data_IF_365319214301
#
_entry.id   IF_365319214301
#
_cell.length_a   1.000
_cell.length_b   1.000
_cell.length_c   1.000
_cell.angle_alpha   90.00
_cell.angle_beta   90.00
_cell.angle_gamma   90.00
#
_symmetry.space_group_name_H-M   'P 1'
#
loop_
_entity.id
_entity.type
_entity.pdbx_description
1 polymer ?
#
# COMPACT_ATOMS: atom_id res chain seq x y z
N UNK A 1 -10.19 -0.02 10.43
CA UNK A 1 -10.48 -1.07 10.52
C UNK A 1 -9.86 -2.39 11.44
N UNK A 2 -8.46 -2.27 10.97
CA UNK A 2 -7.60 -3.16 11.50
C UNK A 2 -7.48 -2.75 13.21
N UNK A 3 -7.52 -1.53 13.11
CA UNK A 3 -7.34 -1.24 14.80
C UNK A 3 -8.85 -1.34 15.93
N UNK A 4 -9.70 -1.62 15.40
CA UNK A 4 -10.92 -1.97 15.84
C UNK A 4 -10.89 -3.33 16.08
N UNK A 5 -10.51 -4.01 15.00
CA UNK A 5 -10.50 -5.64 15.26
C UNK A 5 -8.73 -5.89 15.93
N UNK A 6 -7.84 -5.43 16.39
CA UNK A 6 -6.83 -5.22 17.67
C UNK A 6 -7.46 -5.31 18.57
N UNK A 7 -8.30 -4.37 18.94
CA UNK A 7 -8.66 -3.97 19.96
C UNK A 7 -9.76 -4.94 20.65
N UNK A 8 -10.63 -5.89 19.94
CA UNK A 8 -11.35 -7.26 20.12
C UNK A 8 -10.63 -7.74 20.00
N UNK A 9 -9.69 -8.28 19.56
CA UNK A 9 -8.85 -9.71 19.80
C UNK A 9 -8.46 -10.20 21.20
N UNK A 10 -8.43 -8.97 22.27
CA UNK A 10 -7.84 -9.99 23.54
C UNK A 10 -9.15 -10.67 24.58
N UNK A 11 -10.17 -9.89 23.79
CA UNK A 11 -11.82 -10.11 24.61
C UNK A 11 -12.03 -11.87 24.28
N UNK A 12 -12.03 -12.04 23.02
CA UNK A 12 -12.10 -13.42 21.87
C UNK A 12 -11.37 -14.44 22.40
N UNK A 13 -12.69 -15.52 22.77
CA UNK A 13 -11.81 -16.54 22.90
C UNK A 13 -10.99 -17.50 21.42
N UNK A 14 -10.18 -17.87 22.05
CA UNK A 14 -8.64 -18.30 21.21
C UNK A 14 -9.15 -18.99 19.74
N UNK A 15 -10.07 -20.10 20.04
CA UNK A 15 -10.90 -20.46 18.58
C UNK A 15 -11.40 -19.14 17.96
N UNK A 16 -12.19 -18.55 18.24
CA UNK A 16 -12.98 -17.09 17.39
C UNK A 16 -11.61 -16.37 17.01
N UNK A 17 -10.59 -15.98 17.74
CA UNK A 17 -9.60 -15.38 17.02
C UNK A 17 -9.17 -15.96 15.88
N UNK A 18 -8.36 -17.60 15.72
CA UNK A 18 -7.62 -18.00 14.82
C UNK A 18 -9.04 -18.10 13.61
N UNK A 19 -10.25 -18.29 14.10
CA UNK A 19 -11.30 -18.22 12.76
C UNK A 19 -11.74 -16.70 11.95
N UNK A 20 -11.43 -15.72 13.07
CA UNK A 20 -11.05 -14.16 12.84
C UNK A 20 -10.21 -13.76 11.79
N UNK A 21 -8.98 -14.40 12.09
CA UNK A 21 -7.77 -14.02 11.67
C UNK A 21 -7.53 -14.85 10.09
N UNK A 22 -8.02 -16.12 9.73
CA UNK A 22 -8.26 -16.75 8.93
C UNK A 22 -9.58 -16.02 7.90
N UNK A 23 -10.45 -15.62 8.51
CA UNK A 23 -11.26 -15.05 7.46
C UNK A 23 -10.94 -13.46 6.88
N UNK A 24 -9.92 -12.86 7.69
CA UNK A 24 -9.22 -11.65 6.82
C UNK A 24 -8.32 -11.97 6.20
N UNK A 25 -7.72 -13.02 6.40
CA UNK A 25 -7.08 -13.13 5.83
C UNK A 25 -7.33 -13.57 4.41
N UNK A 26 -8.41 -14.44 4.19
CA UNK A 26 -9.22 -14.64 2.92
C UNK A 26 -9.42 -13.46 2.14
N UNK A 27 -10.11 -12.51 2.92
CA UNK A 27 -10.81 -11.01 2.41
C UNK A 27 -9.58 -10.19 2.39
N UNK A 28 -9.07 -10.26 2.73
CA UNK A 28 -7.46 -9.23 2.46
C UNK A 28 -6.86 -10.06 1.57
N UNK A 29 -6.62 -11.41 1.27
CA UNK A 29 -5.97 -11.79 0.06
C UNK A 29 -6.76 -11.79 -1.36
N UNK A 30 -8.07 -11.82 -0.85
CA UNK A 30 -8.75 -11.84 -2.51
C UNK A 30 -8.92 -10.17 -2.69
N UNK A 31 -9.15 -9.30 -1.78
CA UNK A 31 -8.92 -8.20 -2.21
C UNK A 31 -7.69 -7.56 -2.94
N UNK A 32 -6.12 -8.14 -2.32
CA UNK A 32 -5.21 -7.79 -3.20
C UNK A 32 -4.85 -8.29 -4.32
N UNK A 33 -5.68 -9.19 -4.40
CA UNK A 33 -5.49 -10.32 -6.01
C UNK A 33 -6.51 -9.50 -6.87
N UNK A 34 -7.64 -8.88 -6.45
CA UNK A 34 -8.40 -8.24 -7.17
C UNK A 34 -7.65 -7.05 -7.60
N UNK A 35 -7.34 -6.16 -6.57
CA UNK A 35 -6.49 -4.64 -7.10
C UNK A 35 -5.18 -4.98 -8.18
N UNK A 36 -4.21 -6.35 -7.81
CA UNK A 36 -3.35 -6.45 -9.13
C UNK A 36 -3.88 -6.81 -9.91
N UNK A 37 -5.29 -7.53 -10.28
CA UNK A 37 -5.45 -8.08 -11.52
C UNK A 37 -6.41 -6.44 -12.29
N UNK A 38 -6.75 -5.36 -11.44
CA UNK A 38 -7.01 -4.28 -12.05
C UNK A 38 -5.68 -3.80 -12.72
N UNK A 39 -4.69 -3.31 -11.56
CA UNK A 39 -3.67 -3.24 -12.01
C UNK A 39 -2.58 -3.80 -13.73
N UNK A 40 -2.80 -5.26 -13.63
CA UNK A 40 -2.32 -5.88 -14.42
C UNK A 40 -3.14 -5.81 -16.09
N UNK A 41 -4.36 -5.72 -15.95
CA UNK A 41 -5.41 -5.42 -17.22
C UNK A 41 -5.38 -3.65 -17.90
N UNK A 42 -4.81 -3.06 -16.62
CA UNK A 42 -4.75 -1.67 -17.36
C UNK A 42 -3.70 -1.51 -18.14
N UNK A 43 -2.35 -2.08 -17.71
CA UNK A 43 -1.12 -2.10 -17.90
C UNK A 43 -1.16 -3.05 -19.18
N UNK A 44 -1.84 -4.07 -19.69
CA UNK A 44 -2.07 -4.76 -20.86
C UNK A 44 -2.88 -3.68 -21.66
N UNK A 45 -3.82 -2.62 -21.03
CA UNK A 45 -4.62 -1.86 -22.11
C UNK A 45 -5.87 -1.98 -22.14
N UNK A 46 -6.40 -3.18 -21.27
CA UNK A 46 -7.80 -3.60 -21.24
C UNK A 46 -8.50 -1.94 -20.50
N UNK A 47 -9.62 -2.11 -20.86
CA UNK A 47 -10.78 -0.95 -20.65
C UNK A 47 -11.62 -1.49 -19.92
N UNK A 48 -11.85 -2.95 -19.81
CA UNK A 48 -12.97 -3.42 -18.64
C UNK A 48 -11.90 -3.75 -17.79
N UNK A 49 -12.63 -3.44 -16.64
CA UNK A 49 -12.28 -4.40 -15.39
C UNK A 49 -12.30 -6.19 -15.07
N UNK A 50 -11.15 -6.71 -14.59
CA UNK A 50 -11.15 -7.94 -14.91
C UNK A 50 -12.13 -8.45 -13.94
N UNK A 51 -12.61 -9.74 -14.90
CA UNK A 51 -13.78 -10.80 -13.59
C UNK A 51 -12.64 -11.36 -12.68
N UNK A 52 -13.61 -11.26 -11.42
CA UNK A 52 -12.56 -11.97 -10.22
C UNK A 52 -12.97 -13.46 -10.49
N UNK A 53 -12.04 -14.25 -10.89
CA UNK A 53 -12.53 -15.75 -11.64
C UNK A 53 -10.78 -16.28 -10.43
N UNK A 54 -11.78 -17.20 -9.85
CA UNK A 54 -11.30 -17.97 -9.02
C UNK A 54 -10.33 -18.90 -9.78
N UNK A 55 -9.05 -19.07 -9.85
CA UNK A 55 -8.32 -20.78 -10.31
C UNK A 55 -8.64 -21.53 -9.02
N UNK A 56 -8.29 -23.05 -8.71
CA UNK A 56 -8.15 -24.12 -7.83
C UNK A 56 -7.44 -23.91 -6.80
N UNK A 57 -6.04 -23.16 -6.72
CA UNK A 57 -5.29 -22.54 -5.90
C UNK A 57 -5.15 -21.76 -5.29
N UNK A 58 -5.95 -21.84 -3.69
CA UNK A 58 -5.59 -21.03 -2.88
C UNK A 58 -4.90 -19.99 -2.33
N UNK A 59 -3.41 -20.47 -2.70
CA UNK A 59 -2.44 -20.32 -2.37
C UNK A 59 -2.01 -18.99 -3.14
N UNK A 60 -2.10 -19.50 -4.73
CA UNK A 60 -1.42 -18.82 -5.98
C UNK A 60 -2.30 -17.47 -6.19
N UNK A 61 -4.10 -17.84 -5.68
CA UNK A 61 -4.96 -16.57 -6.33
C UNK A 61 -5.07 -15.85 -4.53
N UNK A 62 -4.82 -16.38 -3.41
CA UNK A 62 -4.87 -15.51 -2.05
C UNK A 62 -3.90 -14.80 -1.71
N UNK A 63 -3.26 -15.84 -1.15
CA UNK A 63 -1.81 -16.01 -0.58
C UNK A 63 -0.59 -15.34 -1.05
N UNK A 64 -0.38 -15.21 -2.34
CA UNK A 64 0.56 -14.66 -3.07
C UNK A 64 0.53 -13.32 -3.56
N UNK A 65 -0.60 -12.74 -4.10
CA UNK A 65 -0.66 -11.61 -3.89
C UNK A 65 -0.98 -10.57 -2.32
N UNK A 66 -1.55 -11.34 -1.40
CA UNK A 66 -1.48 -10.90 0.01
C UNK A 66 0.09 -10.38 0.42
N UNK A 67 0.84 -11.52 0.17
CA UNK A 67 1.79 -11.23 0.79
C UNK A 67 2.94 -9.45 -0.51
N UNK A 68 2.37 -10.11 -1.82
CA UNK A 68 3.12 -8.81 -2.52
C UNK A 68 2.98 -7.66 -1.96
N UNK A 69 1.22 -7.67 -1.90
CA UNK A 69 0.53 -6.49 -1.07
C UNK A 69 1.19 -6.02 -0.02
N UNK A 70 1.49 -6.88 0.93
CA UNK A 70 2.24 -6.69 2.55
C UNK A 70 3.81 -6.29 2.27
N UNK A 71 4.09 -6.85 1.08
CA UNK A 71 6.07 -7.14 0.88
C UNK A 71 6.34 -5.58 0.06
N UNK A 72 5.08 -5.01 -0.53
CA UNK A 72 5.35 -3.41 -1.53
C UNK A 72 5.11 -2.22 0.05
N UNK A 73 4.36 -2.86 0.97
CA UNK A 73 4.55 -1.66 1.94
C UNK A 73 5.91 -1.91 3.02
N UNK A 74 6.55 -2.92 3.21
CA UNK A 74 7.55 -3.50 3.66
C UNK A 74 9.09 -3.11 3.40
N UNK A 75 8.86 -2.75 1.97
CA UNK A 75 10.15 -2.35 1.43
C UNK A 75 9.86 -0.47 1.26
N UNK A 76 8.59 -0.17 1.59
CA UNK A 76 8.65 1.64 1.85
C UNK A 76 8.55 2.00 3.27
N UNK A 77 8.69 0.44 3.93
CA UNK A 77 8.97 0.93 5.73
C UNK A 77 10.49 1.20 6.18
N UNK A 78 11.43 0.22 4.98
CA UNK A 78 12.78 -0.20 5.23
C UNK A 78 13.59 0.76 5.78
N UNK A 79 13.78 1.90 4.89
CA UNK A 79 14.43 3.25 5.22
C UNK A 79 14.02 3.70 6.68
N UNK A 80 13.06 4.02 6.89
CA UNK A 80 12.41 4.48 8.05
C UNK A 80 12.49 3.26 9.24
N UNK A 81 12.49 2.03 9.17
CA UNK A 81 12.74 1.11 10.17
C UNK A 81 13.96 0.74 10.69
N UNK A 82 15.09 1.18 9.57
CA UNK A 82 16.35 1.07 9.67
C UNK A 82 17.08 2.06 10.67
N UNK A 83 16.42 3.55 10.17
CA UNK A 83 16.48 4.58 10.94
C UNK A 83 15.81 4.62 12.63
N UNK A 84 14.82 4.11 12.87
CA UNK A 84 14.41 3.57 13.84
C UNK A 84 15.44 2.48 14.60
N UNK A 85 15.92 1.56 14.42
CA UNK A 85 16.75 0.56 15.05
C UNK A 85 18.01 0.96 15.02
N UNK A 86 18.77 1.89 14.22
CA UNK A 86 19.76 2.86 14.64
C UNK A 86 19.43 3.86 15.54
N UNK A 87 18.99 4.86 15.85
CA UNK A 87 17.99 5.54 16.78
C UNK A 87 18.02 4.67 18.05
N UNK A 88 17.21 3.92 18.01
CA UNK A 88 17.49 2.87 19.68
C UNK A 88 18.64 2.55 20.12
N UNK A 89 19.43 2.14 18.88
CA UNK A 89 20.90 1.34 19.47
C UNK A 89 21.55 2.38 19.87
N UNK A 90 21.64 3.68 19.59
CA UNK A 90 22.41 5.11 19.68
C UNK A 90 21.78 5.37 20.66
N UNK A 91 20.43 5.12 21.66
CA UNK A 91 19.87 5.51 22.41
C UNK A 91 19.66 6.89 22.88
N UNK A 92 18.92 7.51 21.53
CA UNK A 92 18.04 8.52 20.71
C UNK A 92 16.66 7.96 21.51
N UNK A 93 16.14 7.11 20.79
CA UNK A 93 14.50 6.70 21.11
C UNK A 93 14.08 5.00 22.26
N UNK A 94 13.33 5.45 22.47
CA UNK A 94 12.84 4.13 23.29
C UNK A 94 12.19 3.27 22.63
N UNK A 95 13.13 2.08 22.93
CA UNK A 95 12.40 0.68 21.49
C UNK A 95 10.70 0.68 21.52
N UNK A 96 10.19 1.09 22.92
CA UNK A 96 8.61 0.98 22.97
C UNK A 96 8.09 2.15 21.80
N UNK A 97 8.68 3.29 21.94
CA UNK A 97 8.25 4.27 21.20
C UNK A 97 8.90 4.02 19.54
N UNK A 98 9.64 3.63 19.75
CA UNK A 98 10.32 3.64 18.27
C UNK A 98 9.26 1.94 17.48
N UNK A 99 8.56 1.33 18.45
CA UNK A 99 8.01 0.65 17.73
C UNK A 99 6.51 0.69 17.74
N UNK A 100 5.74 1.54 18.27
CA UNK A 100 4.86 2.64 18.64
C UNK A 100 5.01 3.59 16.79
N UNK A 101 6.40 4.54 16.41
CA UNK A 101 6.39 4.76 15.33
C UNK A 101 6.26 3.60 14.22
N UNK A 102 6.85 2.85 14.21
CA UNK A 102 6.81 1.86 13.54
C UNK A 102 4.94 1.03 12.75
N UNK A 103 4.85 0.77 13.88
CA UNK A 103 3.14 0.56 13.66
C UNK A 103 2.06 1.94 13.61
N UNK A 104 2.23 2.97 13.69
CA UNK A 104 1.69 4.12 14.05
C UNK A 104 1.82 4.66 12.21
N UNK A 105 2.18 4.39 11.69
CA UNK A 105 2.55 4.68 9.76
C UNK A 105 2.24 5.85 9.49
N UNK A 106 1.65 5.81 8.38
CA UNK A 106 1.78 7.42 7.70
C UNK A 106 0.42 7.82 8.27
N UNK A 107 -0.17 7.70 8.86
CA UNK A 107 -1.09 7.97 9.76
C UNK A 107 -1.45 9.21 10.56
N UNK A 108 -0.06 8.76 11.31
CA UNK A 108 0.26 9.56 12.45
C UNK A 108 1.68 10.68 12.35
N UNK A 109 2.07 10.49 11.32
CA UNK A 109 2.68 11.43 10.49
C UNK A 109 1.98 12.93 10.20
N UNK A 110 1.19 12.49 9.71
CA UNK A 110 0.07 13.69 9.50
C UNK A 110 -0.51 14.08 10.45
N UNK A 111 -0.94 13.36 11.32
CA UNK A 111 -2.13 13.80 12.34
C UNK A 111 -1.33 14.32 13.55
N UNK A 112 0.22 14.10 13.77
CA UNK A 112 0.97 14.30 15.44
C UNK A 112 2.05 15.25 14.78
N UNK A 113 1.98 16.56 14.58
CA UNK A 113 2.54 17.66 14.30
C UNK A 113 3.59 17.90 15.28
N UNK A 114 4.24 17.01 15.91
CA UNK A 114 4.78 17.59 17.62
C UNK A 114 5.45 16.42 18.17
N UNK A 115 5.78 15.23 17.99
CA UNK A 115 6.36 14.17 18.92
C UNK A 115 7.41 13.10 18.01
N UNK A 116 6.93 13.14 16.68
CA UNK A 116 8.12 12.41 15.81
C UNK A 116 9.35 12.90 15.50
N UNK A 117 10.43 12.04 15.09
CA UNK A 117 11.81 12.67 14.90
C UNK A 117 11.39 13.13 13.55
N UNK A 118 11.55 14.50 12.65
CA UNK A 118 11.60 15.12 11.13
C UNK A 118 12.26 13.65 10.29
N UNK A 119 13.39 13.46 10.89
CA UNK A 119 14.02 12.26 9.98
C UNK A 119 13.22 11.04 9.48
N UNK A 120 12.45 10.78 10.57
CA UNK A 120 11.46 9.19 10.21
C UNK A 120 10.26 9.54 9.31
N UNK A 121 10.00 10.95 9.30
CA UNK A 121 8.47 11.37 8.60
C UNK A 121 9.27 11.17 7.10
N UNK A 122 10.59 12.59 6.83
CA UNK A 122 10.89 12.00 5.45
C UNK A 122 11.41 10.91 5.11
N UNK A 123 11.58 9.62 5.70
CA UNK A 123 12.30 8.10 5.18
C UNK A 123 10.41 7.77 5.08
N UNK A 124 10.01 7.94 5.57
CA UNK A 124 8.16 7.28 5.24
C UNK A 124 7.84 8.24 3.85
N UNK A 125 8.00 9.41 3.56
CA UNK A 125 7.83 10.24 2.57
C UNK A 125 8.24 9.67 1.59
N UNK A 126 9.71 9.72 1.50
CA UNK A 126 10.95 8.77 0.74
C UNK A 126 10.20 7.55 -0.19
N UNK A 127 9.95 6.66 1.21
CA UNK A 127 9.27 5.71 0.66
C UNK A 127 7.79 5.31 -0.26
N UNK A 128 6.86 6.07 0.36
CA UNK A 128 5.83 6.36 -0.19
C UNK A 128 5.61 7.20 -1.50
N UNK A 129 6.80 7.90 -1.56
CA UNK A 129 7.60 8.44 -3.24
C UNK A 129 7.14 6.94 -4.38
N UNK A 130 8.05 5.98 -3.48
CA UNK A 130 8.75 5.03 -4.77
C UNK A 130 7.30 3.99 -4.77
N UNK A 131 6.65 4.05 -3.88
CA UNK A 131 5.22 2.96 -3.96
C UNK A 131 4.95 2.17 -4.62
N UNK A 132 4.24 3.70 -5.94
CA UNK A 132 3.36 3.35 -6.75
C UNK A 132 4.70 2.56 -7.76
N UNK A 133 6.00 2.98 -8.24
CA UNK A 133 6.83 1.81 -8.94
C UNK A 133 7.28 0.45 -8.42
N UNK A 134 7.40 0.83 -7.00
CA UNK A 134 7.44 -0.60 -6.35
C UNK A 134 6.49 -1.68 -6.14
N UNK A 135 5.25 -1.01 -6.59
CA UNK A 135 4.17 -1.93 -6.66
C UNK A 135 4.11 -2.27 -7.96
N UNK A 136 3.82 -1.79 -8.89
CA UNK A 136 3.87 -1.55 -10.41
C UNK A 136 5.30 -2.80 -10.65
N UNK A 137 6.14 -2.85 -9.86
CA UNK A 137 7.60 -3.96 -10.33
C UNK A 137 7.04 -5.34 -10.02
N UNK A 138 6.47 -5.26 -8.60
CA UNK A 138 5.83 -6.75 -8.01
C UNK A 138 4.51 -7.09 -8.78
N UNK A 139 3.95 -6.02 -9.25
CA UNK A 139 2.65 -6.85 -10.00
C UNK A 139 3.21 -7.20 -10.88
N UNK A 140 3.75 -6.73 -11.95
CA UNK A 140 4.13 -7.04 -13.60
C UNK A 140 5.93 -8.20 -13.65
N UNK A 141 6.90 -7.97 -12.46
CA UNK A 141 8.13 -8.89 -12.63
C UNK A 141 8.25 -9.70 -10.90
N UNK A 142 7.00 -9.56 -10.57
CA UNK A 142 7.41 -10.00 -9.09
C UNK A 142 8.68 -9.35 -8.33
N UNK A 143 8.65 -10.00 -6.88
CA UNK A 143 9.86 -9.60 -5.69
C UNK A 143 10.98 -9.27 -6.26
N UNK A 144 11.80 -10.46 -7.20
CA UNK A 144 12.93 -10.60 -7.87
C UNK A 144 13.41 -8.90 -8.42
N UNK A 145 12.43 -8.15 -8.69
CA UNK A 145 12.34 -6.73 -9.87
C UNK A 145 12.89 -5.54 -8.67
N UNK A 146 12.31 -5.80 -7.76
CA UNK A 146 12.58 -4.82 -6.85
C UNK A 146 14.25 -4.53 -6.05
N UNK A 147 14.65 -5.50 -6.43
CA UNK A 147 16.30 -5.22 -5.88
C UNK A 147 16.89 -4.52 -6.79
N UNK A 148 16.29 -4.57 -7.97
CA UNK A 148 16.88 -3.48 -8.97
C UNK A 148 16.30 -2.29 -8.83
N UNK A 149 17.00 -1.32 -7.95
CA UNK A 149 16.71 0.09 -8.10
C UNK A 149 17.55 0.67 -8.74
N UNK A 150 17.97 0.50 -9.73
CA UNK A 150 18.71 1.35 -10.44
C UNK A 150 17.84 1.52 -11.75
N UNK A 151 16.98 0.19 -11.87
CA UNK A 151 15.84 0.62 -13.42
C UNK A 151 14.79 1.55 -12.64
N UNK A 152 14.29 1.12 -11.28
CA UNK A 152 13.55 2.06 -10.69
C UNK A 152 13.95 3.08 -10.27
N UNK A 153 14.77 3.82 -10.51
CA UNK A 153 15.41 5.08 -10.17
C UNK A 153 15.41 5.55 -11.75
N UNK A 154 15.82 5.36 -13.02
CA UNK A 154 16.52 5.49 -13.85
C UNK A 154 14.65 5.96 -14.37
N UNK A 155 13.79 4.95 -14.37
CA UNK A 155 12.51 5.00 -14.71
C UNK A 155 11.74 6.24 -14.73
N UNK A 156 12.11 6.22 -13.20
CA UNK A 156 11.37 7.63 -12.63
C UNK A 156 11.77 8.88 -13.05
N UNK A 157 13.33 9.27 -13.07
CA UNK A 157 14.17 10.19 -13.63
C UNK A 157 13.18 10.74 -15.49
N UNK A 158 13.54 9.05 -16.29
CA UNK A 158 12.95 9.41 -17.40
C UNK A 158 11.19 10.06 -18.02
N UNK A 159 10.63 9.70 -17.11
CA UNK A 159 9.11 9.53 -16.65
C UNK A 159 8.52 10.59 -15.41
N UNK A 160 9.56 11.46 -15.17
CA UNK A 160 9.84 12.36 -14.15
C UNK A 160 8.58 13.22 -13.83
N UNK A 161 7.72 14.07 -15.26
CA UNK A 161 7.04 15.07 -15.03
C UNK A 161 5.46 14.00 -14.89
N UNK A 162 5.11 12.98 -15.49
CA UNK A 162 4.29 12.22 -15.33
C UNK A 162 4.15 11.74 -14.10
N UNK A 163 5.18 10.71 -13.89
CA UNK A 163 5.20 10.18 -12.43
C UNK A 163 5.09 11.17 -11.25
N UNK A 164 5.07 12.43 -11.49
CA UNK A 164 4.93 13.58 -10.42
C UNK A 164 3.25 13.91 -10.37
N UNK A 165 2.65 13.79 -11.82
CA UNK A 165 1.04 14.32 -11.80
C UNK A 165 0.70 12.94 -11.38
N UNK A 166 1.17 11.75 -11.66
CA UNK A 166 0.07 10.37 -10.99
C UNK A 166 0.34 10.02 -9.20
N UNK A 167 1.19 10.94 -9.20
CA UNK A 167 1.28 11.05 -7.11
C UNK A 167 0.68 12.21 -7.08
N UNK A 168 0.93 13.37 -7.59
CA UNK A 168 -0.27 14.17 -7.11
C UNK A 168 -1.49 13.98 -7.39
N UNK A 169 -2.28 13.43 -8.51
CA UNK A 169 -3.64 12.33 -7.99
C UNK A 169 -3.86 11.78 -7.00
N UNK A 170 -2.71 10.62 -6.89
CA UNK A 170 -2.98 9.85 -5.81
C UNK A 170 -3.14 10.41 -4.51
N UNK A 171 -2.37 11.32 -4.15
CA UNK A 171 -2.54 12.17 -3.00
C UNK A 171 -3.61 13.38 -2.87
N UNK A 172 -4.08 13.83 -3.90
CA UNK A 172 -5.31 14.62 -4.40
C UNK A 172 -6.68 13.32 -3.83
N UNK A 173 -6.54 11.98 -4.23
CA UNK A 173 -7.73 11.37 -4.28
C UNK A 173 -7.51 10.81 -2.50
N UNK A 174 -6.17 10.53 -1.76
CA UNK A 174 -6.22 10.28 -0.46
C UNK A 174 -6.31 11.45 0.22
N UNK A 175 -6.59 13.00 -0.10
CA UNK A 175 -7.11 13.90 0.77
C UNK A 175 -8.07 13.68 0.48
N UNK A 176 -8.81 13.99 -0.52
CA UNK A 176 -10.61 13.41 -0.97
C UNK A 176 -11.41 12.87 -0.13
N UNK A 177 -10.34 11.28 -0.13
CA UNK A 177 -11.18 10.43 0.56
C UNK A 177 -11.15 10.72 2.02
N UNK A 178 -10.10 11.35 2.97
CA UNK A 178 -10.02 11.82 3.87
C UNK A 178 -11.29 13.21 4.41
N UNK A 179 -11.50 14.01 3.47
CA UNK A 179 -11.98 14.82 3.84
C UNK A 179 -13.68 14.48 3.34
N UNK A 180 -14.20 13.86 2.32
CA UNK A 180 -15.25 12.80 2.81
C UNK A 180 -15.58 12.43 3.65
N UNK A 181 -14.70 11.40 4.14
CA UNK A 181 -15.14 10.99 5.49
C UNK A 181 -15.40 11.50 6.54
N UNK A 182 -14.50 12.12 6.54
CA UNK A 182 -14.52 13.62 8.07
C UNK A 182 -15.99 13.81 8.26
N UNK A 183 -16.25 14.11 6.66
CA UNK A 183 -17.89 15.20 6.53
C UNK A 183 -19.19 14.05 7.20
N UNK A 184 -19.14 12.89 7.41
CA UNK A 184 -20.02 11.78 7.10
C UNK A 184 -20.47 12.29 8.73
N UNK A 185 -22.03 12.11 9.30
CA UNK A 185 -22.55 12.32 10.08
C UNK A 185 -22.29 10.76 10.76
N UNK A 186 -22.20 10.37 12.19
CA UNK A 186 -22.33 9.14 12.71
C UNK A 186 -21.54 8.06 12.40
N UNK A 187 -21.67 7.36 13.39
CA UNK A 187 -20.22 6.35 13.30
C UNK A 187 -20.61 5.49 12.61
N UNK A 188 -21.29 4.15 11.94
CA UNK A 188 -21.97 3.68 11.50
C UNK A 188 -21.95 4.18 9.57
N UNK A 189 -22.61 5.37 9.61
CA UNK A 189 -22.46 5.88 8.59
C UNK A 189 -20.76 6.26 7.99
N UNK A 190 -20.04 6.78 8.67
CA UNK A 190 -18.88 6.75 8.18
C UNK A 190 -18.01 5.57 8.21
N UNK A 191 -18.63 4.54 8.93
CA UNK A 191 -17.71 3.41 8.61
C UNK A 191 -18.18 2.79 7.06
N UNK A 192 -19.21 2.63 6.91
CA UNK A 192 -19.59 2.43 5.49
C UNK A 192 -19.15 3.12 4.27
N UNK A 193 -19.08 4.38 4.27
CA UNK A 193 -18.52 5.56 3.48
C UNK A 193 -17.20 5.51 3.46
N UNK A 194 -17.00 5.11 4.58
CA UNK A 194 -15.10 4.80 4.63
C UNK A 194 -14.43 3.84 4.28
N UNK A 195 -14.91 2.82 4.52
CA UNK A 195 -14.53 1.52 3.54
C UNK A 195 -15.15 1.53 2.16
N UNK A 196 -16.21 2.22 1.59
CA UNK A 196 -16.87 1.83 -0.06
C UNK A 196 -15.85 3.03 -0.38
N UNK A 197 -15.37 4.10 -0.17
CA UNK A 197 -14.65 5.06 -0.67
C UNK A 197 -13.14 5.00 -0.96
N UNK A 198 -12.72 3.81 0.10
CA UNK A 198 -11.17 3.21 -0.07
C UNK A 198 -11.15 2.05 -0.77
N UNK A 199 -12.13 1.19 -1.15
CA UNK A 199 -12.43 0.17 -2.20
C UNK A 199 -12.11 1.33 -3.89
N UNK A 200 -13.24 2.04 -3.38
CA UNK A 200 -13.37 2.44 -4.84
C UNK A 200 -11.75 3.55 -5.38
N UNK A 201 -11.27 4.18 -4.19
CA UNK A 201 -10.32 5.26 -4.53
C UNK A 201 -8.64 4.01 -4.77
N UNK A 202 -8.73 2.88 -3.93
CA UNK A 202 -7.15 1.82 -4.25
C UNK A 202 -7.41 1.16 -5.91
N UNK A 203 -8.44 1.20 -6.40
CA UNK A 203 -9.50 0.55 -7.79
C UNK A 203 -9.02 2.02 -8.97
N UNK A 204 -9.13 2.59 -8.52
CA UNK A 204 -8.75 3.97 -9.10
C UNK A 204 -7.05 4.39 -9.36
N UNK A 205 -6.72 3.75 -8.36
CA UNK A 205 -5.12 4.08 -8.35
C UNK A 205 -4.74 3.25 -8.57
N UNK A 206 -4.87 1.82 -8.58
CA UNK A 206 -3.68 0.87 -9.10
C UNK A 206 -4.39 0.59 -10.54
N UNK A 207 -5.54 1.19 -11.04
CA UNK A 207 -5.56 1.52 -12.57
C UNK A 207 -5.38 2.94 -12.96
N UNK A 208 -4.45 3.95 -12.19
CA UNK A 208 -3.77 4.84 -12.68
C UNK A 208 -2.56 3.95 -12.73
N UNK A 209 -2.03 3.53 -11.80
CA UNK A 209 -0.34 3.18 -11.91
C UNK A 209 -0.40 2.05 -13.14
N UNK A 210 -1.32 1.34 -13.38
CA UNK A 210 -1.55 0.06 -14.86
C UNK A 210 -1.48 0.72 -16.18
N UNK A 211 -2.29 2.43 -16.09
CA UNK A 211 -2.25 2.69 -17.35
C UNK A 211 -1.29 3.60 -17.54
N UNK A 212 -0.68 4.32 -16.50
CA UNK A 212 0.85 4.75 -16.41
C UNK A 212 1.76 3.93 -17.06
N UNK A 213 1.85 2.65 -16.52
CA UNK A 213 2.72 1.61 -17.12
C UNK A 213 2.51 1.77 -18.83
N UNK A 214 1.34 1.33 -18.80
CA UNK A 214 0.81 0.94 -20.34
C UNK A 214 0.96 2.37 -21.96
N UNK A 215 1.02 3.24 -21.44
CA UNK A 215 1.60 5.01 -21.94
C UNK A 215 3.16 4.90 -21.79
N UNK A 216 3.52 4.43 -21.51
CA UNK A 216 5.01 5.25 -21.21
C UNK A 216 5.74 4.05 -20.86
N UNK A 217 5.72 2.61 -21.18
CA UNK A 217 6.39 1.34 -21.36
C UNK A 217 7.49 1.32 -22.09
N UNK A 218 7.18 2.19 -23.58
CA UNK A 218 8.63 2.44 -24.00
C UNK A 218 9.71 3.37 -23.59
N UNK A 219 9.94 4.52 -22.43
CA UNK A 219 10.49 4.72 -21.65
C UNK A 219 10.70 4.08 -20.68
N UNK A 220 10.17 2.72 -20.36
CA UNK A 220 10.64 2.07 -19.33
C UNK A 220 12.40 1.93 -19.80
N UNK A 221 13.13 1.94 -18.55
CA UNK A 221 14.26 1.03 -18.53
C UNK A 221 14.50 -0.80 -18.74
N UNK A 222 12.80 -1.66 -18.37
CA UNK A 222 12.75 -2.59 -18.86
C UNK A 222 11.63 -2.43 -19.65
N UNK A 223 11.24 -3.93 -20.13
CA UNK A 223 9.83 -4.25 -21.08
C UNK A 223 9.78 -5.79 -20.28
N UNK A 224 8.49 -5.29 -19.97
CA UNK A 224 7.65 -6.60 -19.83
C UNK A 224 6.62 -7.31 -20.83
N UNK A 225 7.53 -7.86 -22.21
CA UNK A 225 6.62 -8.40 -23.11
C UNK A 225 6.83 -9.95 -23.19
#
# INVERSE_FOLDING_TARGET
VIWVVMLIIPFVPLGLRAFGLMVWILISGWYAAFLFAVLQSAAAGEQELPSATFSRDLLDDLVYPLFQWIGSWVVVYIPACVYLLLACLGGNVDPFDALRMAFGGIERVFQQGGGQPPAFSILVCIGAFFWPMIILCIALGGFETVYRLDLIVSTIIRTFPVYVLTLLLMFGAAVLERTLTASAAGVSMRFVISVGLTVYFDIVLMRLIGLYYHHFKDRFAWSWG
#
